data_IF_313037875789
#
_entry.id   IF_313037875789
#
_cell.length_a   1.000
_cell.length_b   1.000
_cell.length_c   1.000
_cell.angle_alpha   90.00
_cell.angle_beta   90.00
_cell.angle_gamma   90.00
#
_symmetry.space_group_name_H-M   'P 1'
#
loop_
_entity.id
_entity.type
_entity.pdbx_description
1 polymer ?
#
# COMPACT_ATOMS: atom_id res chain seq x y z
N UNK A 1 14.70 -4.94 -8.96
CA UNK A 1 16.25 -4.91 -7.94
C UNK A 1 16.08 -6.74 -7.96
N UNK A 2 15.17 -7.27 -7.38
CA UNK A 2 15.69 -8.83 -7.15
C UNK A 2 16.19 -9.77 -8.23
N UNK A 3 15.72 -9.56 -8.88
CA UNK A 3 15.58 -9.93 -10.93
C UNK A 3 16.83 -9.43 -11.30
N UNK A 4 17.36 -8.42 -11.05
CA UNK A 4 18.34 -7.72 -11.79
C UNK A 4 20.05 -8.27 -11.19
N UNK A 5 19.89 -8.05 -9.73
CA UNK A 5 20.85 -9.00 -8.91
C UNK A 5 20.50 -10.30 -9.12
N UNK A 6 19.88 -11.19 -9.06
CA UNK A 6 19.73 -12.64 -9.47
C UNK A 6 20.16 -13.17 -10.35
N UNK A 7 20.15 -12.43 -11.59
CA UNK A 7 20.65 -12.44 -12.72
C UNK A 7 21.99 -12.39 -12.89
N UNK A 8 22.73 -11.03 -12.28
CA UNK A 8 23.77 -10.41 -12.58
C UNK A 8 25.11 -11.97 -11.95
N UNK A 9 24.29 -12.15 -10.31
CA UNK A 9 24.74 -12.97 -9.63
C UNK A 9 25.07 -14.78 -10.34
N UNK A 10 23.84 -14.95 -10.51
CA UNK A 10 23.57 -16.32 -11.47
C UNK A 10 24.51 -16.31 -12.24
N UNK A 11 24.90 -15.42 -13.49
CA UNK A 11 25.89 -15.74 -14.33
C UNK A 11 27.32 -15.57 -14.07
N UNK A 12 27.08 -15.03 -12.59
CA UNK A 12 29.16 -15.26 -12.17
C UNK A 12 29.19 -16.79 -11.68
N UNK A 13 28.07 -17.07 -10.97
CA UNK A 13 28.25 -18.49 -10.28
C UNK A 13 27.97 -19.42 -11.24
N UNK A 14 27.46 -19.54 -12.43
CA UNK A 14 26.58 -20.86 -13.51
C UNK A 14 28.59 -20.69 -14.30
N UNK A 15 29.13 -19.60 -14.76
CA UNK A 15 30.03 -19.59 -15.16
C UNK A 15 31.34 -20.19 -14.28
N UNK A 16 31.33 -19.68 -12.91
CA UNK A 16 33.01 -20.55 -12.36
C UNK A 16 32.05 -22.05 -12.05
N UNK A 17 31.07 -22.18 -12.12
CA UNK A 17 30.89 -24.10 -12.49
C UNK A 17 31.12 -24.49 -13.17
N UNK A 18 30.85 -23.96 -14.65
CA UNK A 18 30.97 -24.69 -15.95
C UNK A 18 32.01 -24.51 -16.78
N UNK A 19 32.64 -23.62 -16.45
CA UNK A 19 33.73 -22.97 -17.45
C UNK A 19 34.85 -22.07 -16.65
N UNK A 20 35.36 -22.12 -15.13
CA UNK A 20 35.81 -21.86 -14.15
C UNK A 20 37.25 -21.07 -14.96
N UNK A 21 38.00 -21.66 -16.27
CA UNK A 21 38.74 -20.92 -16.72
C UNK A 21 38.69 -19.05 -17.54
N UNK A 22 37.33 -19.53 -17.97
CA UNK A 22 36.89 -18.26 -18.25
C UNK A 22 36.55 -17.10 -17.91
N UNK A 23 36.59 -17.69 -16.59
CA UNK A 23 35.60 -16.68 -15.00
C UNK A 23 36.48 -15.11 -14.60
N UNK A 24 36.17 -14.25 -14.76
CA UNK A 24 36.39 -13.02 -14.38
C UNK A 24 35.82 -12.09 -13.80
N UNK A 25 35.52 -10.89 -13.17
CA UNK A 25 35.20 -9.96 -12.48
C UNK A 25 33.71 -9.66 -13.36
N UNK A 26 34.50 -9.30 -15.04
CA UNK A 26 32.93 -9.04 -16.19
C UNK A 26 32.50 -10.15 -16.44
N UNK A 27 32.21 -11.34 -15.87
CA UNK A 27 31.61 -12.53 -15.74
C UNK A 27 30.24 -11.69 -15.29
N UNK A 28 29.94 -10.69 -14.31
CA UNK A 28 28.56 -10.67 -13.71
C UNK A 28 28.21 -10.29 -14.78
N UNK A 29 28.58 -9.39 -15.65
CA UNK A 29 27.68 -8.06 -16.88
C UNK A 29 27.64 -7.26 -16.30
N UNK A 30 28.26 -6.73 -15.63
CA UNK A 30 27.59 -5.36 -14.68
C UNK A 30 27.96 -4.44 -15.51
N UNK A 31 29.06 -4.33 -16.26
CA UNK A 31 29.67 -3.13 -16.90
C UNK A 31 29.56 -3.61 -18.38
N UNK A 32 28.47 -3.13 -18.80
CA UNK A 32 28.39 -3.54 -20.48
C UNK A 32 28.71 -2.35 -21.55
N UNK A 33 28.06 -1.65 -20.98
CA UNK A 33 28.03 -0.42 -21.33
C UNK A 33 27.70 0.83 -21.06
N UNK A 34 27.63 2.44 -21.77
CA UNK A 34 27.58 3.70 -21.16
C UNK A 34 25.96 3.74 -21.90
N UNK A 35 25.57 3.00 -23.21
CA UNK A 35 23.99 3.29 -23.66
C UNK A 35 23.22 2.04 -22.46
N UNK A 36 24.11 0.70 -22.03
CA UNK A 36 23.01 -0.19 -21.12
C UNK A 36 22.70 0.79 -20.06
N UNK A 37 23.99 1.80 -19.17
CA UNK A 37 23.35 2.18 -18.27
C UNK A 37 22.51 3.29 -18.48
N UNK A 38 22.53 4.11 -19.24
CA UNK A 38 21.66 4.99 -20.04
C UNK A 38 20.20 4.40 -19.90
N UNK A 39 19.61 3.48 -20.34
CA UNK A 39 19.12 3.17 -20.76
C UNK A 39 17.88 2.17 -19.49
N UNK A 40 19.00 1.37 -18.48
CA UNK A 40 18.64 1.06 -17.21
C UNK A 40 18.19 2.56 -16.07
N UNK A 41 18.66 3.52 -16.56
CA UNK A 41 18.69 4.79 -15.03
C UNK A 41 17.38 5.45 -16.20
N UNK A 42 17.43 5.66 -17.68
CA UNK A 42 16.25 5.64 -18.11
C UNK A 42 14.85 5.17 -17.57
N UNK A 43 14.77 3.58 -17.71
CA UNK A 43 13.79 2.82 -17.31
C UNK A 43 13.16 3.44 -15.50
N UNK A 44 14.66 3.86 -14.64
CA UNK A 44 14.06 4.05 -13.34
C UNK A 44 13.23 5.36 -13.31
N UNK A 45 14.05 5.94 -13.72
CA UNK A 45 13.52 7.68 -14.42
C UNK A 45 11.86 7.48 -14.41
N UNK A 46 11.39 6.73 -15.83
CA UNK A 46 10.33 6.79 -16.46
C UNK A 46 9.11 5.91 -15.41
N UNK A 47 9.80 4.86 -14.90
CA UNK A 47 8.75 4.29 -13.78
C UNK A 47 8.43 5.34 -12.73
N UNK A 48 9.49 5.74 -12.14
CA UNK A 48 9.10 6.87 -11.05
C UNK A 48 8.51 8.04 -11.39
N UNK A 49 8.28 8.66 -12.83
CA UNK A 49 7.55 9.69 -13.00
C UNK A 49 5.81 9.36 -13.25
N UNK A 50 5.69 7.79 -13.75
CA UNK A 50 4.55 7.54 -14.30
C UNK A 50 3.83 6.67 -12.86
N UNK A 51 4.82 6.71 -11.98
CA UNK A 51 4.27 6.49 -10.80
C UNK A 51 3.39 7.55 -9.50
N UNK A 52 4.09 8.66 -10.01
CA UNK A 52 4.05 10.09 -9.61
C UNK A 52 2.87 10.63 -9.91
N UNK A 53 2.47 11.19 -11.56
CA UNK A 53 1.93 11.13 -12.25
C UNK A 53 0.61 10.30 -12.67
N UNK A 54 0.96 9.32 -12.61
CA UNK A 54 -0.25 8.37 -13.06
C UNK A 54 0.00 6.79 -12.41
N UNK A 55 -0.32 7.27 -10.69
CA UNK A 55 -0.27 5.50 -10.13
C UNK A 55 -1.44 4.69 -10.54
N UNK A 56 -2.29 5.00 -11.43
CA UNK A 56 -3.42 3.70 -11.91
C UNK A 56 -2.90 2.91 -13.12
N UNK A 57 -1.68 3.58 -13.90
CA UNK A 57 -0.95 2.58 -15.19
C UNK A 57 -0.49 1.59 -14.39
N UNK A 58 0.43 2.14 -13.16
CA UNK A 58 1.45 1.13 -12.20
C UNK A 58 0.34 0.43 -11.44
N UNK A 59 -0.83 0.16 -11.05
CA UNK A 59 -1.69 -0.45 -11.05
C UNK A 59 -2.15 -2.15 -11.28
N UNK A 60 -1.93 -1.84 -13.03
CA UNK A 60 -2.65 -3.13 -13.72
C UNK A 60 -1.32 -4.14 -13.54
N UNK A 61 -1.54 -5.35 -12.31
CA UNK A 61 -1.25 -6.68 -11.67
C UNK A 61 -0.88 -7.73 -13.28
N UNK A 62 -1.71 -7.98 -13.67
CA UNK A 62 -2.02 -8.54 -14.91
C UNK A 62 -0.32 -8.49 -15.45
N UNK A 63 -0.13 -7.67 -15.89
CA UNK A 63 1.04 -6.78 -16.74
C UNK A 63 2.12 -7.46 -15.99
N UNK A 64 2.56 -6.93 -14.89
CA UNK A 64 3.25 -7.56 -14.05
C UNK A 64 3.58 -8.92 -13.52
N UNK A 65 2.38 -9.91 -13.31
CA UNK A 65 2.34 -11.13 -13.46
C UNK A 65 2.78 -12.03 -14.86
N UNK A 66 2.53 -11.55 -16.36
CA UNK A 66 3.14 -11.49 -17.44
C UNK A 66 4.61 -11.18 -17.23
N UNK A 67 5.18 -10.35 -17.22
CA UNK A 67 6.59 -9.46 -17.20
C UNK A 67 7.69 -10.70 -15.81
N UNK A 68 6.43 -11.10 -14.67
CA UNK A 68 7.53 -11.72 -13.55
C UNK A 68 7.89 -13.47 -14.62
N UNK A 69 6.71 -13.78 -15.38
CA UNK A 69 6.74 -15.24 -15.74
C UNK A 69 7.84 -15.17 -17.26
N UNK A 70 7.96 -14.13 -17.96
CA UNK A 70 9.07 -13.99 -18.99
C UNK A 70 10.42 -13.51 -18.12
N UNK A 71 10.82 -13.12 -16.92
CA UNK A 71 11.75 -13.43 -16.54
C UNK A 71 12.32 -14.51 -16.05
N UNK A 72 11.36 -14.89 -15.16
CA UNK A 72 11.60 -16.44 -14.79
C UNK A 72 12.37 -17.75 -15.88
N UNK A 73 11.17 -17.49 -16.78
CA UNK A 73 11.51 -18.18 -18.41
C UNK A 73 12.73 -17.82 -19.13
N UNK A 74 13.31 -16.48 -19.14
CA UNK A 74 14.06 -16.10 -19.68
C UNK A 74 15.45 -16.50 -19.09
N UNK A 75 15.30 -16.38 -17.68
CA UNK A 75 15.99 -16.46 -16.60
C UNK A 75 16.67 -18.01 -16.53
N UNK A 76 15.84 -19.02 -16.28
CA UNK A 76 15.88 -20.46 -16.69
C UNK A 76 16.52 -21.27 -17.94
N UNK A 77 15.72 -20.16 -18.85
CA UNK A 77 16.24 -20.64 -20.36
C UNK A 77 17.86 -20.55 -20.67
N UNK A 78 17.75 -18.85 -20.01
CA UNK A 78 19.60 -18.38 -20.39
C UNK A 78 20.77 -19.83 -19.57
N UNK A 79 20.08 -20.25 -18.22
CA UNK A 79 21.08 -20.85 -17.84
C UNK A 79 20.85 -22.64 -17.98
N UNK A 80 19.79 -22.90 -18.44
CA UNK A 80 20.02 -23.91 -19.04
C UNK A 80 20.66 -24.38 -20.63
N UNK A 81 20.61 -22.84 -21.30
CA UNK A 81 22.03 -22.72 -22.08
C UNK A 81 23.33 -22.84 -21.56
N UNK A 82 24.03 -22.29 -20.86
CA UNK A 82 25.06 -21.97 -20.14
C UNK A 82 25.56 -23.18 -19.42
N UNK A 83 25.00 -24.22 -18.77
CA UNK A 83 24.75 -25.62 -18.20
C UNK A 83 25.16 -26.71 -19.72
N UNK A 84 24.31 -26.62 -20.69
CA UNK A 84 24.01 -27.54 -21.92
C UNK A 84 25.37 -27.04 -22.63
N UNK A 85 26.11 -25.98 -22.81
CA UNK A 85 27.55 -26.08 -23.61
C UNK A 85 28.49 -26.13 -23.19
N UNK A 86 28.63 -25.83 -21.32
CA UNK A 86 29.51 -26.16 -20.14
C UNK A 86 30.80 -25.20 -20.96
N UNK A 87 31.44 -25.75 -21.19
CA UNK A 87 33.15 -25.23 -20.91
C UNK A 87 32.90 -24.69 -22.95
N UNK A 88 32.32 -25.21 -23.64
CA UNK A 88 32.16 -24.07 -24.79
C UNK A 88 30.98 -23.07 -24.72
N UNK A 89 30.61 -22.74 -23.80
CA UNK A 89 30.11 -21.44 -23.63
C UNK A 89 30.88 -20.18 -23.17
N UNK A 90 31.12 -18.95 -23.76
CA UNK A 90 31.82 -17.85 -23.23
C UNK A 90 30.79 -16.74 -23.40
N UNK A 91 30.93 -15.67 -22.56
CA UNK A 91 30.36 -14.31 -22.78
C UNK A 91 30.76 -13.32 -23.87
N UNK A 92 31.97 -13.90 -24.26
CA UNK A 92 32.48 -13.11 -25.50
C UNK A 92 32.41 -14.45 -26.38
N UNK A 93 32.25 -13.55 -27.67
CA UNK A 93 32.18 -14.12 -28.80
C UNK A 93 33.53 -14.49 -29.86
N UNK A 94 33.85 -15.43 -29.63
CA UNK A 94 34.95 -16.32 -29.86
C UNK A 94 35.10 -16.15 -31.51
N UNK A 95 36.19 -15.08 -32.32
CA UNK A 95 36.44 -15.68 -33.98
C UNK A 95 37.41 -16.67 -34.38
N UNK A 96 38.17 -17.53 -33.34
CA UNK A 96 39.20 -18.36 -33.66
C UNK A 96 38.93 -19.89 -32.74
N UNK A 97 38.85 -21.13 -33.10
CA UNK A 97 38.16 -22.04 -32.58
C UNK A 97 39.42 -22.79 -31.92
N UNK A 98 38.88 -22.91 -30.47
CA UNK A 98 39.44 -23.88 -29.96
C UNK A 98 40.00 -25.64 -29.79
N UNK A 99 41.06 -25.76 -29.68
CA UNK A 99 41.01 -27.26 -29.49
C UNK A 99 39.75 -28.02 -29.05
N UNK A 100 39.21 -27.91 -27.85
CA UNK A 100 38.27 -28.16 -26.79
C UNK A 100 36.93 -27.99 -27.04
N UNK A 101 36.93 -26.86 -28.30
CA UNK A 101 35.80 -26.52 -28.55
C UNK A 101 34.95 -27.78 -29.49
N UNK A 102 33.61 -27.83 -29.01
CA UNK A 102 32.78 -28.61 -29.96
C UNK A 102 30.96 -28.11 -30.34
N UNK A 103 30.42 -28.33 -31.51
CA UNK A 103 29.21 -28.09 -31.59
C UNK A 103 28.34 -28.92 -30.67
N UNK A 104 27.25 -28.03 -30.05
CA UNK A 104 26.62 -28.87 -28.88
C UNK A 104 25.20 -28.57 -29.46
N UNK A 105 24.41 -29.71 -29.90
CA UNK A 105 23.09 -29.52 -30.35
C UNK A 105 21.38 -30.29 -29.46
N UNK A 106 22.39 -30.74 -28.74
CA UNK A 106 21.37 -31.61 -27.28
C UNK A 106 20.90 -30.29 -26.40
N UNK A 107 19.96 -31.17 -25.96
CA UNK A 107 18.86 -30.23 -24.87
C UNK A 107 18.10 -29.08 -25.68
N UNK A 108 18.14 -27.89 -24.68
CA UNK A 108 17.78 -26.81 -25.30
C UNK A 108 18.51 -26.18 -26.56
N UNK A 109 19.59 -26.40 -26.80
CA UNK A 109 20.20 -26.20 -28.23
C UNK A 109 19.25 -27.34 -29.43
N UNK A 110 19.20 -27.68 -29.37
CA UNK A 110 17.69 -28.69 -29.90
C UNK A 110 16.84 -27.62 -30.52
N UNK A 111 16.09 -27.20 -29.97
CA UNK A 111 15.15 -26.35 -30.19
C UNK A 111 15.62 -24.88 -30.85
N UNK A 112 16.70 -24.54 -29.97
CA UNK A 112 16.96 -23.01 -30.78
C UNK A 112 18.54 -22.87 -30.54
N UNK A 113 19.04 -22.44 -31.78
CA UNK A 113 20.35 -22.19 -31.85
C UNK A 113 21.00 -20.94 -30.93
N UNK A 114 20.59 -20.28 -30.69
CA UNK A 114 20.66 -19.59 -29.25
C UNK A 114 20.24 -19.48 -28.48
N UNK A 115 20.27 -20.50 -27.60
CA UNK A 115 19.08 -20.46 -26.61
C UNK A 115 19.13 -19.37 -25.30
N UNK A 116 20.81 -19.18 -25.03
CA UNK A 116 20.97 -17.75 -23.75
C UNK A 116 20.80 -16.49 -24.48
N UNK A 117 20.66 -16.09 -26.03
CA UNK A 117 20.42 -15.04 -26.18
C UNK A 117 19.05 -14.61 -25.88
N UNK A 118 18.43 -16.06 -26.16
CA UNK A 118 16.63 -16.10 -26.29
C UNK A 118 16.08 -15.85 -24.87
N UNK A 119 16.79 -16.60 -23.91
CA UNK A 119 16.30 -16.49 -22.41
C UNK A 119 16.94 -14.86 -22.36
N UNK A 120 17.75 -14.29 -22.85
CA UNK A 120 18.23 -12.67 -22.46
C UNK A 120 17.14 -11.97 -22.95
N UNK A 121 16.75 -11.86 -23.70
CA UNK A 121 15.85 -11.48 -24.38
C UNK A 121 14.13 -11.54 -24.03
N UNK A 122 13.69 -12.11 -23.71
CA UNK A 122 12.61 -12.17 -22.95
C UNK A 122 12.96 -12.22 -21.58
N UNK A 123 13.86 -12.27 -20.95
CA UNK A 123 14.24 -11.51 -19.38
C UNK A 123 14.33 -9.98 -19.79
N UNK A 124 14.70 -9.36 -20.75
CA UNK A 124 15.04 -7.94 -20.75
C UNK A 124 13.88 -7.41 -20.94
N UNK A 125 12.80 -7.95 -21.89
CA UNK A 125 11.70 -7.14 -21.86
C UNK A 125 10.95 -7.25 -20.38
N UNK A 126 11.20 -8.62 -20.23
CA UNK A 126 10.27 -9.39 -18.79
C UNK A 126 10.19 -8.27 -17.63
N UNK A 127 11.55 -7.47 -17.31
CA UNK A 127 12.30 -6.51 -16.40
C UNK A 127 11.39 -5.16 -16.72
N UNK A 128 10.77 -4.95 -17.92
CA UNK A 128 10.75 -3.77 -18.35
C UNK A 128 8.66 -3.69 -17.79
N UNK A 129 7.76 -4.76 -18.14
CA UNK A 129 6.58 -5.16 -17.94
C UNK A 129 6.49 -5.64 -16.67
N UNK A 130 7.48 -6.25 -15.75
CA UNK A 130 7.23 -5.87 -14.13
C UNK A 130 7.68 -4.45 -13.69
N UNK A 131 7.97 -3.72 -14.13
CA UNK A 131 7.94 -2.35 -13.49
C UNK A 131 6.62 -1.60 -13.71
N UNK A 132 5.46 -1.91 -13.08
CA UNK A 132 4.33 -2.01 -12.14
C UNK A 132 4.78 -2.21 -11.09
N UNK A 133 3.73 -1.10 -9.85
CA UNK A 133 4.15 -0.94 -8.56
C UNK A 133 3.20 -2.05 -8.09
N UNK A 134 3.33 -2.71 -7.34
CA UNK A 134 2.42 -3.05 -6.08
C UNK A 134 1.15 -2.10 -6.00
N UNK A 135 0.18 -1.87 -6.16
CA UNK A 135 -1.00 -0.87 -5.64
C UNK A 135 -1.24 -1.52 -4.42
N UNK A 136 -0.59 -1.20 -2.95
CA UNK A 136 -0.84 -0.77 -2.22
C UNK A 136 -2.28 -0.07 -2.19
N UNK A 137 -3.41 -0.82 -1.76
CA UNK A 137 -4.49 0.14 -1.86
C UNK A 137 -4.66 1.11 -0.59
N UNK A 138 -4.51 2.23 -0.82
CA UNK A 138 -4.42 3.00 0.17
C UNK A 138 -5.81 2.82 0.94
N UNK A 139 -4.95 2.26 2.29
CA UNK A 139 -5.96 1.92 3.40
C UNK A 139 -6.82 2.88 3.16
N UNK A 140 -8.31 2.85 3.00
CA UNK A 140 -9.26 3.74 3.65
C UNK A 140 -9.32 4.27 4.82
N UNK A 141 -8.96 5.42 5.34
CA UNK A 141 -8.55 6.07 6.88
C UNK A 141 -9.84 5.89 7.35
N UNK A 142 -10.41 4.89 7.96
CA UNK A 142 -11.89 4.57 8.99
C UNK A 142 -11.04 5.62 10.38
N UNK A 143 -12.03 6.99 10.67
CA UNK A 143 -12.04 7.53 11.78
C UNK A 143 -13.23 6.76 12.25
N UNK A 144 -12.78 7.05 13.92
CA UNK A 144 -14.02 6.07 14.80
C UNK A 144 -13.91 7.06 15.83
N UNK A 145 -14.62 7.73 16.24
CA UNK A 145 -15.12 8.76 17.47
C UNK A 145 -16.44 7.54 18.10
N UNK A 146 -16.20 8.70 19.50
CA UNK A 146 -16.89 7.67 20.37
C UNK A 146 -17.77 8.86 20.87
N UNK A 147 -19.00 8.37 22.05
CA UNK A 147 -19.93 9.65 22.96
C UNK A 147 -20.04 8.68 24.12
N UNK A 148 -19.76 9.29 25.25
CA UNK A 148 -20.20 8.39 26.12
C UNK A 148 -21.71 9.22 26.79
N UNK A 149 -22.79 8.80 27.01
CA UNK A 149 -24.05 9.28 27.72
C UNK A 149 -24.38 8.56 28.91
N UNK A 150 -23.86 7.60 29.27
CA UNK A 150 -24.05 6.85 30.38
C UNK A 150 -24.94 7.45 31.48
N UNK A 151 -24.06 8.56 32.01
CA UNK A 151 -24.72 8.84 33.07
C UNK A 151 -26.12 9.83 33.11
N UNK A 152 -26.27 10.51 32.09
CA UNK A 152 -27.80 10.98 31.81
C UNK A 152 -28.87 10.80 31.20
N UNK A 153 -28.45 9.22 30.96
CA UNK A 153 -29.16 8.00 30.42
C UNK A 153 -29.53 6.93 31.08
N UNK A 154 -28.78 6.64 32.23
CA UNK A 154 -28.71 6.33 33.47
C UNK A 154 -29.61 6.82 34.13
N UNK A 155 -29.84 8.13 34.52
CA UNK A 155 -30.76 9.18 35.05
C UNK A 155 -32.10 9.46 34.76
N UNK A 156 -32.38 9.11 33.54
CA UNK A 156 -33.58 8.84 32.54
C UNK A 156 -33.83 10.49 32.02
N UNK A 157 -32.75 10.96 31.88
CA UNK A 157 -32.93 12.61 31.55
C UNK A 157 -32.65 12.73 30.19
N UNK A 158 -31.71 11.63 29.48
CA UNK A 158 -31.51 11.74 27.69
C UNK A 158 -31.97 10.09 27.38
N UNK A 159 -32.34 10.12 25.99
CA UNK A 159 -33.02 9.16 25.45
C UNK A 159 -31.58 8.62 23.93
N UNK A 160 -30.86 7.65 24.47
CA UNK A 160 -29.51 7.63 23.56
C UNK A 160 -30.34 7.20 22.14
N UNK A 161 -31.45 6.56 22.03
CA UNK A 161 -32.22 6.11 21.07
C UNK A 161 -32.26 7.16 20.20
N UNK A 162 -33.17 8.07 20.50
CA UNK A 162 -33.66 9.88 19.79
C UNK A 162 -32.43 10.33 19.73
N UNK A 163 -31.60 10.43 20.53
CA UNK A 163 -30.07 10.76 20.04
C UNK A 163 -29.17 10.62 18.77
N UNK A 164 -29.34 9.02 18.78
CA UNK A 164 -28.72 8.64 17.49
C UNK A 164 -29.47 8.82 16.39
N UNK A 165 -30.83 8.37 16.03
CA UNK A 165 -31.97 9.21 15.36
C UNK A 165 -31.56 10.68 14.74
N UNK A 166 -31.11 11.15 15.53
CA UNK A 166 -31.31 12.93 15.37
C UNK A 166 -29.66 12.64 14.24
N UNK A 167 -28.90 11.98 14.91
CA UNK A 167 -27.39 12.01 14.50
C UNK A 167 -27.45 11.73 12.66
N UNK A 168 -28.26 10.74 12.42
CA UNK A 168 -28.53 9.59 11.28
C UNK A 168 -29.11 11.03 10.00
N UNK A 169 -30.31 11.49 11.12
CA UNK A 169 -30.59 12.50 10.11
C UNK A 169 -30.14 14.31 9.93
N UNK A 170 -29.16 14.64 10.71
CA UNK A 170 -28.45 15.70 10.81
C UNK A 170 -27.13 16.05 10.62
N UNK A 171 -26.66 14.75 10.77
CA UNK A 171 -24.88 14.38 9.98
C UNK A 171 -25.07 14.62 8.35
N UNK A 172 -24.24 15.43 7.48
CA UNK A 172 -24.40 15.79 6.46
C UNK A 172 -23.07 15.19 5.52
N UNK A 173 -23.26 14.50 4.48
CA UNK A 173 -21.76 13.73 3.68
C UNK A 173 -22.18 14.61 2.71
N UNK A 174 -21.19 15.72 2.13
CA UNK A 174 -21.06 16.06 1.09
C UNK A 174 -21.68 17.29 0.89
N UNK A 175 -22.52 17.57 2.03
CA UNK A 175 -23.30 18.75 2.43
C UNK A 175 -24.79 18.57 1.88
N UNK A 176 -25.09 17.22 2.40
CA UNK A 176 -26.35 16.68 2.24
C UNK A 176 -26.80 16.01 3.28
N UNK A 177 -28.03 16.28 4.13
CA UNK A 177 -28.36 15.59 5.43
C UNK A 177 -29.15 14.61 4.73
N UNK A 178 -29.31 13.51 6.20
CA UNK A 178 -30.29 12.20 5.88
C UNK A 178 -30.42 11.41 5.09
N UNK A 179 -29.14 10.96 4.15
CA UNK A 179 -28.49 10.32 3.16
C UNK A 179 -26.74 10.30 3.79
N UNK A 180 -26.35 8.99 4.49
CA UNK A 180 -25.21 8.78 5.25
C UNK A 180 -24.07 8.26 3.56
N UNK A 181 -24.36 8.53 3.07
CA UNK A 181 -23.27 8.20 1.55
C UNK A 181 -23.68 6.78 1.13
N UNK A 182 -24.60 6.42 1.57
CA UNK A 182 -24.09 5.00 1.15
C UNK A 182 -23.73 4.11 2.13
N UNK A 183 -23.74 4.54 3.34
CA UNK A 183 -22.56 3.63 3.84
C UNK A 183 -21.48 4.11 4.84
N UNK A 184 -21.20 5.36 4.03
CA UNK A 184 -19.68 5.80 4.46
C UNK A 184 -19.57 6.21 5.86
N UNK A 185 -20.67 6.59 6.16
CA UNK A 185 -20.47 7.08 7.54
C UNK A 185 -21.75 5.94 8.29
N UNK A 186 -21.37 5.22 9.27
CA UNK A 186 -22.36 4.59 10.15
C UNK A 186 -22.08 5.04 12.03
N UNK A 187 -23.40 4.87 11.98
CA UNK A 187 -23.77 5.22 13.47
C UNK A 187 -24.33 4.32 14.68
N UNK A 188 -23.32 3.49 15.44
CA UNK A 188 -24.04 2.44 16.07
C UNK A 188 -24.23 3.03 17.57
N UNK A 189 -24.95 2.44 18.18
CA UNK A 189 -25.65 2.16 19.43
C UNK A 189 -24.93 1.41 20.37
N UNK A 190 -24.31 1.52 21.37
CA UNK A 190 -23.68 0.53 22.56
C UNK A 190 -25.02 0.48 23.54
N UNK A 191 -25.75 0.62 24.18
CA UNK A 191 -26.59 1.18 25.60
C UNK A 191 -26.35 2.48 25.30
N UNK A 192 -25.65 2.92 25.89
CA UNK A 192 -25.46 4.50 26.34
C UNK A 192 -24.24 5.07 26.00
N UNK A 193 -23.77 4.70 24.78
CA UNK A 193 -22.51 4.63 24.51
C UNK A 193 -22.77 5.29 22.56
N UNK A 194 -22.69 6.09 21.92
CA UNK A 194 -22.66 5.95 20.44
C UNK A 194 -21.24 6.19 19.65
N UNK A 195 -21.43 5.14 18.90
CA UNK A 195 -20.34 5.59 18.41
C UNK A 195 -20.40 6.00 16.58
N UNK A 196 -19.48 6.91 16.27
CA UNK A 196 -19.72 7.24 14.83
C UNK A 196 -18.35 6.57 13.82
N UNK A 197 -18.33 6.09 13.11
CA UNK A 197 -17.14 5.75 11.93
C UNK A 197 -17.70 6.57 10.67
N UNK A 198 -16.76 7.10 9.94
CA UNK A 198 -16.34 7.55 9.21
C UNK A 198 -15.44 6.90 7.93
N UNK A 199 -15.79 6.82 6.86
CA UNK A 199 -14.32 6.39 6.21
C UNK A 199 -14.19 7.71 5.09
N UNK A 200 -14.60 8.99 5.39
CA UNK A 200 -14.73 10.33 4.71
C UNK A 200 -13.91 11.42 5.66
N UNK A 201 -13.30 12.19 5.55
CA UNK A 201 -13.15 13.70 6.21
C UNK A 201 -14.51 13.17 7.07
N UNK A 202 -14.32 13.36 8.57
CA UNK A 202 -15.29 13.66 9.22
C UNK A 202 -14.59 14.16 10.49
N UNK A 203 -14.43 15.46 11.30
CA UNK A 203 -14.18 15.72 12.47
C UNK A 203 -15.12 15.84 13.46
N UNK A 204 -13.97 15.19 14.63
CA UNK A 204 -14.43 14.84 16.07
C UNK A 204 -15.34 16.49 16.58
N UNK A 205 -14.53 17.83 16.23
CA UNK A 205 -15.74 19.14 15.94
C UNK A 205 -16.95 18.81 15.92
N UNK A 206 -17.14 18.69 14.67
CA UNK A 206 -18.71 18.25 13.99
C UNK A 206 -19.66 17.33 14.83
N UNK A 207 -19.23 16.54 15.12
CA UNK A 207 -19.84 15.53 16.46
C UNK A 207 -20.52 16.38 17.99
N UNK A 208 -19.41 17.19 18.21
CA UNK A 208 -19.32 18.21 19.46
C UNK A 208 -20.83 19.23 19.05
N UNK A 209 -20.33 19.48 17.64
CA UNK A 209 -21.62 20.92 17.14
C UNK A 209 -22.68 20.27 17.34
N UNK A 210 -22.97 19.01 16.86
CA UNK A 210 -24.43 18.09 16.61
C UNK A 210 -25.31 18.13 17.80
N UNK A 211 -24.02 17.50 18.49
CA UNK A 211 -24.30 16.90 20.39
C UNK A 211 -24.99 18.16 21.33
N UNK A 212 -24.36 19.47 21.32
CA UNK A 212 -24.76 20.32 21.66
C UNK A 212 -26.03 21.24 20.86
N UNK A 213 -25.84 20.77 19.94
CA UNK A 213 -27.20 21.08 19.05
C UNK A 213 -28.54 20.23 19.68
N UNK A 214 -28.17 19.05 19.39
CA UNK A 214 -29.37 18.08 20.46
C UNK A 214 -29.53 18.91 21.94
N UNK A 215 -28.70 18.63 22.89
CA UNK A 215 -28.87 19.42 24.15
C UNK A 215 -29.62 20.41 23.79
N UNK A 216 -29.40 21.42 23.60
CA UNK A 216 -30.00 22.53 23.07
C UNK A 216 -31.22 22.60 22.69
N UNK A 217 -31.69 21.57 21.69
CA UNK A 217 -32.84 21.26 20.93
C UNK A 217 -34.01 20.56 22.02
N UNK A 218 -33.19 20.08 23.43
CA UNK A 218 -34.12 18.89 23.89
C UNK A 218 -34.03 19.85 25.33
N UNK A 219 -33.56 21.24 25.53
CA UNK A 219 -33.40 21.79 26.91
C UNK A 219 -32.51 21.19 27.97
N UNK A 220 -31.36 20.52 27.27
CA UNK A 220 -30.43 19.58 28.74
C UNK A 220 -28.79 20.46 28.69
N UNK A 221 -29.20 21.81 27.81
CA UNK A 221 -27.49 22.64 27.76
C UNK A 221 -26.86 23.21 29.20
N UNK A 222 -28.45 23.44 30.37
CA UNK A 222 -28.13 23.88 31.26
C UNK A 222 -27.12 22.69 32.54
N UNK A 223 -27.80 21.49 32.49
CA UNK A 223 -27.29 20.12 32.81
C UNK A 223 -26.49 19.79 32.73
N UNK A 224 -26.01 19.93 31.24
CA UNK A 224 -24.77 18.82 30.36
C UNK A 224 -23.97 19.43 29.72
N UNK A 225 -22.92 19.44 29.94
CA UNK A 225 -21.49 19.60 28.80
C UNK A 225 -20.96 18.73 28.44
N UNK A 226 -20.41 18.93 27.27
CA UNK A 226 -19.54 18.08 26.28
C UNK A 226 -18.36 18.39 26.08
N UNK A 227 -17.71 17.29 26.87
CA UNK A 227 -16.62 17.12 27.45
C UNK A 227 -15.14 16.01 26.71
N UNK A 228 -14.41 16.38 25.92
CA UNK A 228 -13.41 15.52 25.51
C UNK A 228 -12.28 14.79 26.21
N UNK A 229 -12.79 13.50 26.35
CA UNK A 229 -12.59 12.64 27.28
C UNK A 229 -10.85 12.17 26.89
N UNK A 230 -10.91 11.48 25.72
CA UNK A 230 -9.51 11.20 24.66
C UNK A 230 -9.18 11.93 23.53
N UNK A 231 -8.58 11.74 22.34
CA UNK A 231 -8.26 12.48 20.93
C UNK A 231 -9.15 12.29 20.53
N UNK A 232 -10.26 10.89 20.59
CA UNK A 232 -11.07 10.07 19.61
C UNK A 232 -12.40 9.91 20.33
N UNK A 233 -12.67 10.34 21.35
CA UNK A 233 -14.13 10.36 22.39
C UNK A 233 -14.53 11.76 23.10
N UNK A 234 -15.51 11.78 23.30
CA UNK A 234 -16.23 12.78 23.99
C UNK A 234 -17.40 12.24 25.31
N UNK A 235 -17.64 12.80 26.00
CA UNK A 235 -18.30 12.50 27.38
C UNK A 235 -19.59 13.77 27.64
N UNK A 236 -20.58 13.47 28.34
CA UNK A 236 -21.76 14.24 28.32
C UNK A 236 -21.02 14.61 30.27
N UNK A 237 -21.07 15.43 31.03
CA UNK A 237 -20.58 15.47 32.13
C UNK A 237 -21.89 16.83 32.69
N UNK A 238 -22.53 16.56 33.80
CA UNK A 238 -23.01 17.65 34.88
C UNK A 238 -21.87 18.86 34.93
N UNK A 239 -22.51 20.09 34.91
CA UNK A 239 -21.78 20.85 35.46
C UNK A 239 -21.73 20.59 36.79
N UNK A 240 -20.80 20.77 37.99
CA UNK A 240 -20.67 21.33 39.10
C UNK A 240 -20.83 22.50 39.50
N UNK A 241 -22.04 22.19 40.72
CA UNK A 241 -22.96 23.78 41.28
C UNK A 241 -21.99 23.33 42.41
N UNK A 242 -21.00 24.22 42.41
CA UNK A 242 -20.16 24.56 43.85
C UNK A 242 -21.36 25.13 44.29
N UNK A 243 -21.91 24.55 45.57
CA UNK A 243 -23.03 25.13 46.55
C UNK A 243 -21.87 26.28 47.01
N UNK A 244 -20.88 26.76 47.05
CA UNK A 244 -19.75 27.26 47.79
C UNK A 244 -20.27 28.35 47.73
N UNK A 245 -21.16 29.32 47.17
CA UNK A 245 -21.31 30.54 46.59
C UNK A 245 -21.81 31.49 47.69
N UNK A 246 -22.94 30.99 48.31
CA UNK A 246 -24.11 31.19 49.04
C UNK A 246 -24.06 31.31 50.61
N UNK A 247 -22.86 30.62 51.00
CA UNK A 247 -22.43 30.87 52.48
C UNK A 247 -21.68 32.23 52.92
N UNK A 248 -21.50 32.65 52.18
CA UNK A 248 -20.43 33.71 52.51
C UNK A 248 -20.88 35.43 52.09
N UNK A 249 -22.43 35.93 52.59
CA UNK A 249 -23.00 37.00 52.46
C UNK A 249 -23.75 37.18 53.55
N UNK A 250 -24.14 36.35 54.99
CA UNK A 250 -24.84 36.34 55.74
C UNK A 250 -24.60 36.00 57.38
N UNK A 251 -23.17 36.97 57.90
CA UNK A 251 -22.59 36.43 59.11
C UNK A 251 -21.75 37.91 59.76
N UNK A 252 -22.37 38.48 60.26
CA UNK A 252 -21.44 39.70 60.77
C UNK A 252 -20.36 41.15 60.31
#
# INVERSE_FOLDING_TARGET
MCSLSLFHYSEYLVTAVNNPKSLSLDSFLLNHSLEYTVAALSSWIEFTLENIFWPELKQITWLSATGLLMVVFGECLRKAAMFTAGSNFNHVVQNEKSETHTLVTSGVYAWFRHPSYVGWFYWSIGTQKKLVAKGGKKKKQVLKFTLDCTHPVEDGIMDAANFEQFLQERIKVNGKAGNLGGGVVTIERSKSKITVTSEVPFSKRYLKYLTKKYLKKNNLRDWLRVVANSKESYELRYFQINQDEEEEEDED
#
